data_IF_623125773276
#
_entry.id   IF_623125773276
#
_cell.length_a   1.000
_cell.length_b   1.000
_cell.length_c   1.000
_cell.angle_alpha   90.00
_cell.angle_beta   90.00
_cell.angle_gamma   90.00
#
_symmetry.space_group_name_H-M   'P 1'
#
loop_
_entity.id
_entity.type
_entity.pdbx_description
1 polymer ?
#
# COMPACT_ATOMS: atom_id res chain seq x y z
N UNK A 1 7.35 -3.64 -50.79
CA UNK A 1 7.01 -4.61 -50.03
C UNK A 1 6.44 -3.65 -49.26
N UNK A 2 5.78 -2.90 -48.95
CA UNK A 2 5.40 -2.08 -47.27
C UNK A 2 3.98 -2.18 -46.82
N UNK A 3 2.96 -2.81 -47.71
CA UNK A 3 1.38 -2.72 -47.25
C UNK A 3 1.21 -3.82 -46.34
N UNK A 4 1.44 -4.53 -45.24
CA UNK A 4 1.38 -5.43 -44.22
C UNK A 4 0.60 -4.86 -43.24
N UNK A 5 1.16 -3.48 -42.50
CA UNK A 5 0.90 -2.85 -41.41
C UNK A 5 -0.08 -1.92 -40.96
N UNK A 6 -0.22 -1.50 -42.60
CA UNK A 6 -0.91 0.02 -42.21
C UNK A 6 -2.46 -0.70 -42.35
N UNK A 7 -2.55 -1.29 -43.40
CA UNK A 7 -3.92 -2.05 -44.01
C UNK A 7 -5.04 -2.60 -42.61
N UNK A 8 -3.70 -3.51 -41.86
CA UNK A 8 -4.37 -4.04 -40.47
C UNK A 8 -4.33 -3.26 -39.32
N UNK A 9 -3.63 -1.88 -39.45
CA UNK A 9 -4.39 -1.19 -38.60
C UNK A 9 -5.19 -0.20 -39.13
N UNK A 10 -5.94 0.07 -39.92
CA UNK A 10 -7.11 0.14 -40.63
C UNK A 10 -8.11 -0.50 -40.77
N UNK A 11 -7.70 -2.18 -40.22
CA UNK A 11 -8.64 -2.73 -40.53
C UNK A 11 -9.15 -2.93 -39.16
N UNK A 12 -8.35 -2.71 -37.66
CA UNK A 12 -8.75 -2.74 -36.47
C UNK A 12 -9.18 -1.21 -35.94
N UNK A 13 -8.78 -0.26 -36.91
CA UNK A 13 -9.68 1.32 -36.87
C UNK A 13 -10.89 0.91 -37.07
N UNK A 14 -11.69 0.40 -37.93
CA UNK A 14 -13.43 0.30 -38.73
C UNK A 14 -13.60 -0.77 -37.74
N UNK A 15 -12.94 -1.81 -37.20
CA UNK A 15 -13.60 -2.47 -35.84
C UNK A 15 -14.37 -1.94 -34.71
N UNK A 16 -13.08 -1.11 -34.53
CA UNK A 16 -13.11 -0.20 -32.90
C UNK A 16 -14.02 0.61 -33.21
N UNK A 17 -14.33 1.02 -34.37
CA UNK A 17 -15.18 2.72 -35.01
C UNK A 17 -16.39 2.01 -34.62
N UNK A 18 -16.86 0.91 -35.20
CA UNK A 18 -18.38 0.25 -34.79
C UNK A 18 -18.32 -0.71 -34.09
N UNK A 19 -17.96 -0.43 -33.09
CA UNK A 19 -17.73 -0.97 -31.33
C UNK A 19 -19.14 -0.42 -30.51
N UNK A 20 -19.82 -0.49 -30.26
CA UNK A 20 -20.31 0.26 -28.75
C UNK A 20 -18.83 0.39 -27.78
N UNK A 21 -19.03 1.94 -27.16
CA UNK A 21 -18.11 1.97 -26.38
C UNK A 21 -18.18 1.82 -24.85
N UNK A 22 -19.61 1.19 -24.75
CA UNK A 22 -20.17 0.54 -23.12
C UNK A 22 -19.81 -0.75 -23.29
N UNK A 23 -18.90 -1.65 -24.43
CA UNK A 23 -18.84 -2.86 -24.32
C UNK A 23 -16.98 -2.81 -23.97
N UNK A 24 -16.58 -1.55 -23.84
CA UNK A 24 -15.53 -1.58 -23.62
C UNK A 24 -15.46 -1.40 -21.97
N UNK A 25 -16.52 -0.80 -21.34
CA UNK A 25 -16.53 -0.50 -20.32
C UNK A 25 -17.62 -1.64 -19.62
N UNK A 26 -16.84 -2.66 -19.53
CA UNK A 26 -17.34 -3.77 -18.56
C UNK A 26 -17.67 -3.35 -17.03
N UNK A 27 -18.62 -2.60 -16.52
CA UNK A 27 -19.31 -2.21 -15.33
C UNK A 27 -19.37 -3.10 -14.55
N UNK A 28 -19.46 -5.01 -14.87
CA UNK A 28 -19.42 -6.03 -14.10
C UNK A 28 -18.36 -6.43 -13.90
N UNK A 29 -17.27 -6.28 -13.90
CA UNK A 29 -15.64 -6.13 -13.35
C UNK A 29 -15.77 -5.40 -12.48
N UNK A 30 -16.24 -4.52 -12.16
CA UNK A 30 -16.06 -3.95 -10.51
C UNK A 30 -16.92 -4.50 -9.76
N UNK A 31 -16.34 -5.73 -9.55
CA UNK A 31 -16.48 -6.75 -8.33
C UNK A 31 -16.05 -6.08 -6.96
N UNK A 32 -17.00 -6.45 -5.97
CA UNK A 32 -16.88 -6.35 -4.59
C UNK A 32 -15.65 -6.48 -3.81
N UNK A 33 -14.57 -6.99 -4.80
CA UNK A 33 -13.13 -6.70 -4.60
C UNK A 33 -12.44 -5.61 -4.25
N UNK A 34 -13.13 -4.66 -4.31
CA UNK A 34 -12.82 -3.30 -3.89
C UNK A 34 -12.68 -3.28 -2.02
N UNK A 35 -12.13 -4.37 -1.59
CA UNK A 35 -12.49 -4.84 -0.20
C UNK A 35 -11.48 -3.74 0.16
N UNK A 36 -10.55 -2.91 -0.10
CA UNK A 36 -9.40 -1.75 0.57
C UNK A 36 -10.55 -0.29 1.30
N UNK A 37 -11.88 -0.42 0.67
CA UNK A 37 -12.62 0.69 1.70
C UNK A 37 -13.42 -0.41 3.08
N UNK A 38 -13.23 -1.53 2.75
CA UNK A 38 -14.02 -1.88 4.36
C UNK A 38 -12.36 -1.78 5.52
N UNK A 39 -10.78 -1.88 4.53
CA UNK A 39 -9.69 -1.82 5.36
C UNK A 39 -9.48 -0.35 5.95
N UNK A 40 -10.14 0.40 4.96
CA UNK A 40 -10.23 2.33 5.45
C UNK A 40 -11.04 2.32 6.33
N UNK A 41 -12.21 1.67 6.38
CA UNK A 41 -12.92 2.39 8.05
C UNK A 41 -13.19 1.59 9.25
N UNK A 42 -12.00 0.02 8.89
CA UNK A 42 -11.62 -0.31 9.98
C UNK A 42 -10.40 0.74 10.51
N UNK A 43 -9.57 0.87 9.86
CA UNK A 43 -8.65 1.55 10.65
C UNK A 43 -9.05 2.78 10.83
N UNK A 44 -9.99 3.60 10.56
CA UNK A 44 -10.70 4.79 11.09
C UNK A 44 -11.19 4.55 12.36
N UNK A 45 -12.16 3.62 12.49
CA UNK A 45 -12.59 3.14 14.04
C UNK A 45 -11.95 3.30 15.04
N UNK A 46 -10.15 2.08 14.42
CA UNK A 46 -9.31 2.01 15.71
C UNK A 46 -8.61 4.08 15.84
N UNK A 47 -8.63 4.33 14.89
CA UNK A 47 -8.03 6.02 15.01
C UNK A 47 -8.88 6.67 15.83
N UNK A 48 -9.95 6.65 15.64
CA UNK A 48 -11.09 7.34 16.54
C UNK A 48 -11.42 6.92 17.96
N UNK A 49 -11.39 5.28 18.12
CA UNK A 49 -11.07 4.42 19.28
C UNK A 49 -9.86 5.46 20.13
N UNK A 50 -8.71 5.20 19.19
CA UNK A 50 -7.49 6.07 20.55
C UNK A 50 -7.23 7.56 20.98
N UNK A 51 -8.88 8.19 20.34
CA UNK A 51 -8.63 9.93 20.38
C UNK A 51 -9.52 9.81 21.13
N UNK A 52 -10.40 8.50 22.27
CA UNK A 52 -10.56 9.03 22.85
C UNK A 52 -10.53 9.61 24.38
N UNK A 53 -11.04 10.14 25.15
CA UNK A 53 -10.57 10.10 26.61
C UNK A 53 -9.58 9.63 27.73
N UNK A 54 -10.66 8.54 27.57
CA UNK A 54 -10.15 7.63 28.29
C UNK A 54 -8.98 6.48 28.31
N UNK A 55 -8.85 6.78 26.13
CA UNK A 55 -7.57 5.58 25.74
C UNK A 55 -6.67 6.34 25.88
N UNK A 56 -6.76 7.67 24.94
CA UNK A 56 -5.91 9.03 25.33
C UNK A 56 -3.90 8.60 24.74
N UNK A 57 -4.69 7.51 23.29
CA UNK A 57 -3.31 7.19 22.74
C UNK A 57 -3.09 8.01 21.33
N UNK A 58 -2.84 9.20 21.23
CA UNK A 58 -2.61 10.30 20.20
C UNK A 58 -1.62 9.63 19.02
N UNK A 59 -0.62 9.12 19.60
CA UNK A 59 0.73 8.82 18.20
C UNK A 59 0.05 7.45 17.66
N UNK A 60 -1.21 6.26 17.90
CA UNK A 60 -1.17 5.53 17.76
C UNK A 60 -2.78 5.84 16.65
N UNK A 61 -3.44 7.26 17.36
CA UNK A 61 -4.50 7.72 16.37
C UNK A 61 -3.86 8.26 15.19
N UNK A 62 -2.23 8.47 15.28
CA UNK A 62 -1.39 8.77 14.10
C UNK A 62 -1.20 8.17 13.23
N UNK A 63 -0.67 6.83 13.42
CA UNK A 63 -0.12 5.37 12.57
C UNK A 63 -1.50 5.41 11.86
N UNK A 64 -2.65 5.09 12.95
CA UNK A 64 -4.16 4.38 12.13
C UNK A 64 -4.64 5.70 10.88
N UNK A 65 -4.14 6.80 11.31
CA UNK A 65 -4.47 7.76 10.39
C UNK A 65 -4.22 7.85 8.51
N UNK A 66 -2.66 7.34 9.14
CA UNK A 66 -1.70 7.43 7.84
C UNK A 66 -2.41 5.89 7.28
N UNK A 67 -2.63 4.83 7.78
CA UNK A 67 -3.34 3.75 7.86
C UNK A 67 -4.75 3.90 6.79
N UNK A 68 -5.68 4.61 6.99
CA UNK A 68 -6.25 5.45 6.27
C UNK A 68 -6.21 6.07 5.08
N UNK A 69 -5.09 6.87 4.98
CA UNK A 69 -4.84 7.76 4.07
C UNK A 69 -4.12 6.67 2.84
N UNK A 70 -3.24 5.77 3.36
CA UNK A 70 -3.03 4.90 2.35
C UNK A 70 -3.45 3.42 1.67
N UNK A 71 -4.64 3.16 2.44
CA UNK A 71 -5.88 2.45 2.01
C UNK A 71 -6.75 3.44 1.15
N UNK A 72 -7.25 4.72 1.00
CA UNK A 72 -7.77 5.27 0.03
C UNK A 72 -6.98 5.71 -1.30
N UNK A 73 -5.89 5.64 -1.03
CA UNK A 73 -5.03 6.13 -2.49
C UNK A 73 -4.69 4.86 -3.08
N UNK A 74 -4.94 3.82 -2.31
CA UNK A 74 -4.58 2.23 -2.71
C UNK A 74 -5.74 1.85 -3.64
N UNK A 75 -7.18 2.54 -2.89
CA UNK A 75 -8.49 2.46 -3.55
C UNK A 75 -8.54 3.30 -4.47
N UNK A 76 -8.21 4.26 -4.93
CA UNK A 76 -8.24 5.31 -6.10
C UNK A 76 -6.85 5.06 -6.99
N UNK A 77 -6.22 4.32 -6.73
CA UNK A 77 -5.36 4.23 -7.59
C UNK A 77 -5.65 2.86 -8.51
N UNK A 78 -6.13 2.03 -7.62
CA UNK A 78 -7.07 0.63 -8.47
C UNK A 78 -7.98 1.36 -9.00
N UNK A 79 -8.87 2.07 -9.00
CA UNK A 79 -9.95 2.55 -9.89
C UNK A 79 -9.12 3.51 -11.32
N UNK A 80 -8.41 3.93 -10.68
CA UNK A 80 -7.93 4.83 -12.24
C UNK A 80 -7.28 3.55 -12.68
N UNK A 81 -6.43 2.64 -12.61
CA UNK A 81 -5.85 1.85 -12.78
C UNK A 81 -7.16 1.02 -13.81
N UNK A 82 -8.20 0.32 -13.38
CA UNK A 82 -9.01 -0.18 -14.09
C UNK A 82 -10.10 0.85 -15.28
N UNK A 83 -10.00 2.00 -15.11
CA UNK A 83 -10.53 2.71 -15.65
C UNK A 83 -9.67 3.01 -17.05
N UNK A 84 -8.16 2.74 -16.69
CA UNK A 84 -7.05 3.09 -17.90
C UNK A 84 -7.55 1.54 -18.32
N UNK A 85 -7.46 0.47 -18.10
CA UNK A 85 -7.90 -0.81 -18.61
C UNK A 85 -9.06 -0.85 -19.49
N UNK A 86 -9.64 0.15 -19.15
CA UNK A 86 -11.30 0.27 -19.80
C UNK A 86 -12.34 -0.97 -18.82
N UNK A 87 -11.96 -0.78 -17.96
CA UNK A 87 -12.88 -1.90 -16.68
C UNK A 87 -12.18 -3.03 -16.98
N UNK A 88 -11.81 -3.89 -17.64
CA UNK A 88 -11.38 -5.04 -18.06
C UNK A 88 -10.22 -5.44 -16.70
N UNK A 89 -10.53 -5.73 -15.95
CA UNK A 89 -9.72 -6.36 -15.39
C UNK A 89 -10.06 -7.85 -14.22
N UNK A 90 -9.96 -8.88 -14.14
CA UNK A 90 -10.04 -9.63 -13.45
C UNK A 90 -8.51 -10.77 -13.08
N UNK A 91 -7.97 -10.38 -12.25
CA UNK A 91 -6.57 -10.81 -11.83
C UNK A 91 -6.36 -12.36 -12.20
N UNK A 92 -7.26 -13.26 -11.67
CA UNK A 92 -7.02 -15.05 -12.05
C UNK A 92 -7.58 -15.82 -13.28
N UNK A 93 -8.47 -15.18 -13.59
CA UNK A 93 -8.92 -15.30 -15.17
C UNK A 93 -8.63 -15.13 -16.76
N UNK A 94 -7.89 -14.03 -16.95
CA UNK A 94 -7.27 -13.27 -18.72
C UNK A 94 -6.31 -13.55 -18.24
N UNK A 95 -5.43 -14.15 -17.49
CA UNK A 95 -3.47 -13.89 -18.03
C UNK A 95 -3.12 -12.63 -18.08
N UNK A 96 -3.76 -11.73 -17.39
CA UNK A 96 -3.07 -10.02 -17.52
C UNK A 96 -1.74 -9.73 -16.43
N UNK A 97 -0.77 -10.26 -17.21
CA UNK A 97 0.52 -10.14 -17.26
C UNK A 97 0.86 -9.04 -16.00
N UNK A 98 -0.04 -7.62 -16.69
CA UNK A 98 0.73 -6.71 -16.56
C UNK A 98 -0.43 -6.08 -15.32
N UNK A 99 -1.70 -6.66 -15.35
CA UNK A 99 -2.29 -6.94 -13.76
C UNK A 99 -1.37 -7.50 -12.58
N UNK A 100 -0.98 -8.38 -12.95
CA UNK A 100 -0.54 -9.38 -11.77
C UNK A 100 1.01 -8.80 -11.44
N UNK A 101 1.87 -8.15 -12.43
CA UNK A 101 3.22 -7.22 -12.22
C UNK A 101 2.72 -6.15 -11.41
N UNK A 102 1.68 -5.80 -11.29
CA UNK A 102 1.16 -4.04 -10.70
C UNK A 102 0.48 -4.87 -9.03
N UNK A 103 -0.04 -6.04 -9.04
CA UNK A 103 -0.57 -6.41 -7.67
C UNK A 103 0.58 -7.05 -7.13
N UNK A 104 1.95 -7.58 -7.59
CA UNK A 104 2.58 -8.23 -6.94
C UNK A 104 3.28 -7.22 -6.65
N UNK A 105 4.18 -6.02 -7.40
CA UNK A 105 5.16 -5.23 -6.70
C UNK A 105 4.76 -3.58 -6.23
N UNK A 106 3.75 -3.54 -6.01
CA UNK A 106 2.56 -2.48 -5.18
C UNK A 106 2.08 -2.99 -4.14
N UNK A 107 0.79 -4.11 -4.30
CA UNK A 107 -0.01 -4.02 -3.45
C UNK A 107 0.92 -5.54 -2.51
N UNK A 108 1.07 -6.60 -2.91
CA UNK A 108 1.63 -7.86 -2.33
C UNK A 108 2.92 -7.38 -1.75
N UNK A 109 3.75 -6.79 -2.35
CA UNK A 109 5.23 -5.53 -1.18
C UNK A 109 4.56 -5.22 -0.40
N UNK A 110 3.63 -4.27 -0.23
CA UNK A 110 2.69 -2.73 0.23
C UNK A 110 2.52 -3.88 1.79
N UNK A 111 1.62 -4.88 1.35
CA UNK A 111 0.58 -5.70 2.37
C UNK A 111 1.78 -6.19 3.44
N UNK A 112 2.96 -6.86 2.61
CA UNK A 112 3.90 -8.01 3.36
C UNK A 112 4.89 -6.43 4.65
N UNK A 113 4.72 -5.76 3.78
CA UNK A 113 5.52 -4.82 4.76
C UNK A 113 5.07 -4.49 6.11
N UNK A 114 3.47 -3.75 6.18
CA UNK A 114 2.71 -3.62 6.81
C UNK A 114 2.25 -4.91 7.50
N UNK A 115 2.08 -5.96 7.39
CA UNK A 115 1.95 -6.89 8.44
C UNK A 115 3.42 -7.26 8.64
N UNK A 116 4.41 -6.97 8.27
CA UNK A 116 5.78 -7.00 9.08
C UNK A 116 5.96 -5.94 10.06
N UNK A 117 5.62 -4.67 10.04
CA UNK A 117 5.79 -3.16 10.61
C UNK A 117 4.43 -3.46 12.10
N UNK A 118 3.43 -3.89 11.48
CA UNK A 118 2.51 -4.25 12.40
C UNK A 118 2.83 -4.90 13.67
N UNK A 119 3.35 -6.14 13.36
CA UNK A 119 3.68 -7.62 13.56
C UNK A 119 4.79 -7.07 15.00
N UNK A 120 5.22 -6.60 14.66
CA UNK A 120 6.47 -5.55 15.48
C UNK A 120 6.01 -4.94 16.54
N UNK A 121 4.97 -4.21 16.28
CA UNK A 121 4.41 -3.15 17.81
C UNK A 121 3.87 -3.69 19.09
N UNK A 122 3.60 -5.29 18.85
CA UNK A 122 3.07 -6.09 19.79
C UNK A 122 4.39 -6.48 20.68
N UNK A 123 5.14 -6.80 19.95
CA UNK A 123 6.68 -7.33 20.70
C UNK A 123 7.81 -6.20 21.24
N UNK A 124 7.14 -4.96 20.66
CA UNK A 124 7.82 -3.73 20.96
C UNK A 124 7.02 -3.27 22.31
N UNK A 125 5.83 -3.44 22.47
CA UNK A 125 5.54 -3.10 23.82
C UNK A 125 5.61 -3.93 24.64
N UNK A 126 5.84 -5.52 24.59
CA UNK A 126 6.35 -6.22 25.82
C UNK A 126 7.65 -6.22 26.27
N UNK A 127 8.86 -5.86 24.76
CA UNK A 127 9.95 -5.59 25.26
C UNK A 127 10.27 -4.34 26.12
N UNK A 128 9.93 -3.19 25.62
CA UNK A 128 10.16 -1.67 26.80
C UNK A 128 9.89 -2.27 27.73
N UNK A 129 8.57 -2.79 28.03
CA UNK A 129 8.16 -2.62 29.61
C UNK A 129 7.66 -4.36 29.68
N UNK A 130 8.16 -4.81 31.35
CA UNK A 130 7.07 -5.87 31.61
C UNK A 130 5.79 -5.40 32.53
N UNK A 131 5.53 -4.12 32.82
CA UNK A 131 4.50 -3.47 33.40
C UNK A 131 3.60 -3.14 32.15
N UNK A 132 2.05 -3.72 32.60
CA UNK A 132 1.43 -2.93 31.92
C UNK A 132 1.03 -1.80 31.43
N UNK A 133 0.65 -1.48 30.26
CA UNK A 133 0.84 -0.24 29.70
C UNK A 133 1.60 0.75 30.06
N UNK A 134 2.79 0.68 30.42
CA UNK A 134 3.93 1.61 30.21
C UNK A 134 4.51 1.23 28.95
N UNK A 135 4.58 -0.02 28.51
CA UNK A 135 5.50 -0.17 26.84
C UNK A 135 4.61 0.53 25.95
N UNK A 136 3.11 0.21 26.21
CA UNK A 136 2.41 1.30 25.48
C UNK A 136 2.29 2.80 25.32
N UNK A 137 2.66 3.24 26.61
CA UNK A 137 2.40 4.92 27.09
C UNK A 137 3.96 5.31 25.41
N UNK A 138 5.29 4.61 26.31
CA UNK A 138 6.31 5.10 25.63
C UNK A 138 6.30 4.75 23.86
N UNK A 139 5.77 3.28 23.66
CA UNK A 139 5.78 3.43 22.07
C UNK A 139 5.10 4.29 21.30
N UNK A 140 3.68 5.01 21.87
CA UNK A 140 2.55 6.11 21.78
C UNK A 140 3.56 7.42 21.95
N UNK A 141 4.14 7.84 22.65
CA UNK A 141 5.22 8.93 22.78
C UNK A 141 5.65 8.73 21.68
N UNK A 142 6.74 7.54 21.07
CA UNK A 142 7.43 7.95 19.77
C UNK A 142 7.00 7.81 18.86
N UNK A 143 5.75 7.20 18.32
CA UNK A 143 4.99 7.36 17.60
C UNK A 143 4.17 8.62 17.49
N UNK A 144 4.08 9.29 18.50
CA UNK A 144 3.64 10.92 18.41
C UNK A 144 4.59 11.64 17.53
N UNK A 145 6.10 11.61 18.50
CA UNK A 145 6.90 12.32 18.23
C UNK A 145 7.70 11.82 16.51
N UNK A 146 6.87 11.10 15.90
CA UNK A 146 7.39 10.71 14.36
C UNK A 146 5.69 10.53 13.29
N UNK A 147 4.79 11.38 14.11
CA UNK A 147 3.50 11.51 13.32
C UNK A 147 3.10 10.25 12.51
N UNK A 148 3.14 9.27 13.44
CA UNK A 148 2.96 7.50 13.37
C UNK A 148 3.53 6.76 12.16
N UNK A 149 4.85 6.97 12.28
CA UNK A 149 5.19 6.48 11.48
C UNK A 149 6.17 5.47 12.21
N UNK A 150 6.12 3.99 12.48
CA UNK A 150 7.07 3.39 13.35
C UNK A 150 8.82 3.45 13.06
N UNK A 151 9.61 2.95 14.09
CA UNK A 151 10.75 3.51 13.67
C UNK A 151 11.46 2.67 13.14
N UNK A 152 11.17 1.30 12.79
CA UNK A 152 11.72 0.17 12.45
C UNK A 152 10.96 -0.19 10.84
N UNK A 153 9.97 0.63 10.62
CA UNK A 153 9.20 0.81 8.87
C UNK A 153 10.94 1.00 7.86
N UNK A 154 11.61 1.84 8.28
CA UNK A 154 12.85 1.55 7.10
C UNK A 154 13.91 1.11 7.42
N UNK A 155 13.74 0.34 8.11
CA UNK A 155 14.92 -1.11 8.40
C UNK A 155 13.89 -2.53 7.40
N UNK A 156 12.78 -2.31 7.53
CA UNK A 156 11.99 -3.49 6.77
C UNK A 156 11.42 -3.34 5.29
N UNK A 157 12.55 -2.44 4.89
CA UNK A 157 12.47 -1.46 3.59
C UNK A 157 13.57 -2.26 2.68
N UNK A 158 13.30 -3.79 2.21
CA UNK A 158 14.46 -4.42 1.21
C UNK A 158 14.81 -3.30 -0.03
N UNK A 159 14.42 -1.98 -0.44
CA UNK A 159 14.72 -1.02 -1.02
C UNK A 159 16.14 -0.17 -0.54
N UNK A 160 16.04 -0.04 0.82
CA UNK A 160 16.67 1.08 1.57
C UNK A 160 17.65 0.02 2.27
N UNK A 161 17.61 -1.05 2.08
CA UNK A 161 19.33 -2.17 2.52
C UNK A 161 20.43 -1.45 2.09
N UNK A 162 20.34 -0.93 0.67
CA UNK A 162 21.69 -0.53 0.25
C UNK A 162 22.05 0.93 0.70
N UNK A 163 20.76 1.87 1.10
CA UNK A 163 21.10 3.28 1.88
C UNK A 163 22.14 3.02 2.73
N UNK A 164 20.94 1.77 3.81
CA UNK A 164 21.64 1.55 5.08
C UNK A 164 23.09 0.70 4.69
N UNK A 165 23.47 0.05 4.37
CA UNK A 165 24.70 -0.55 3.98
C UNK A 165 25.76 0.22 3.87
N UNK A 166 25.62 1.81 2.61
CA UNK A 166 26.24 2.79 2.47
C UNK A 166 26.50 3.53 3.47
N UNK A 167 25.29 3.74 4.60
CA UNK A 167 25.70 4.50 6.14
C UNK A 167 26.95 4.18 6.84
N UNK A 168 26.65 2.84 7.00
CA UNK A 168 26.92 1.90 8.25
C UNK A 168 29.00 1.58 7.93
N UNK A 169 29.14 1.46 6.42
CA UNK A 169 30.52 1.76 5.24
C UNK A 169 31.10 3.34 5.76
N UNK A 170 30.34 3.89 5.59
CA UNK A 170 30.46 5.67 6.04
C UNK A 170 30.97 5.99 7.68
N UNK A 171 29.67 5.03 8.07
CA UNK A 171 30.38 5.34 10.06
C UNK A 171 31.44 4.63 10.76
N UNK A 172 31.68 3.34 10.05
CA UNK A 172 33.43 2.49 9.89
C UNK A 172 34.38 3.40 9.39
N UNK A 173 34.45 4.31 8.26
CA UNK A 173 35.34 5.00 7.78
C UNK A 173 35.64 5.68 9.00
N UNK A 174 34.94 6.55 9.14
CA UNK A 174 35.07 7.86 10.43
C UNK A 174 35.31 7.05 11.69
N UNK A 175 35.27 6.06 11.68
CA UNK A 175 35.43 5.02 13.39
C UNK A 175 37.46 4.97 12.93
N UNK A 176 37.14 4.75 11.99
CA UNK A 176 38.92 3.88 11.34
C UNK A 176 39.81 5.19 11.14
N UNK A 177 39.49 6.28 11.52
CA UNK A 177 40.20 7.84 11.31
C UNK A 177 40.09 8.03 12.08
#
# INVERSE_FOLDING_TARGET
>A
MSGSNTDKVQENLKKFSAENIDAYIQASTFTDDIQNYKAWFFFRKLGADCLRSNVSLHGFAALWKRSVQEAVADATWLESYLVQRGGRSKPKKAGDNALEDVIESRFLRKETRHVKDMGYLPQQCVRISKQAGHGLYHLDKELRANNGVVPWASFNDPDKSGELLRGVVKDLYKAAV
#
